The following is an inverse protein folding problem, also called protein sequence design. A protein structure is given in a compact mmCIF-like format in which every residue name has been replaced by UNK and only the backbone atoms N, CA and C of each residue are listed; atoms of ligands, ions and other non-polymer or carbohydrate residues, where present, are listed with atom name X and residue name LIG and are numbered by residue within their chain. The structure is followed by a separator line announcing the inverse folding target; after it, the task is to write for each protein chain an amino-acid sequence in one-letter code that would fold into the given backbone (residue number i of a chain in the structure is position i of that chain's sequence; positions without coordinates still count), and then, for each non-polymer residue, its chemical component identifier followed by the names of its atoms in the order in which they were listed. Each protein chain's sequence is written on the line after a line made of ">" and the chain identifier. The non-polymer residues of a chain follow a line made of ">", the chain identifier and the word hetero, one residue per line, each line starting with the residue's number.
data_IF_100365289942
#
_entry.id   IF_100365289942
#
_cell.length_a   1.000
_cell.length_b   1.000
_cell.length_c   1.000
_cell.angle_alpha   90.00
_cell.angle_beta   90.00
_cell.angle_gamma   90.00
#
_symmetry.space_group_name_H-M   'P 1'
#
loop_
_entity.id
_entity.type
_entity.pdbx_description
1 polymer ?
#
# COMPACT_ATOMS: atom_id res chain seq x y z
N UNK A 1 -22.56 -40.72 -13.49
CA UNK A 1 -21.96 -40.05 -14.28
C UNK A 1 -22.88 -38.32 -14.16
N UNK A 2 -22.03 -37.19 -14.27
CA UNK A 2 -22.02 -35.96 -14.61
C UNK A 2 -20.97 -35.27 -13.24
N UNK A 3 -19.99 -35.14 -13.27
CA UNK A 3 -18.87 -34.46 -13.02
C UNK A 3 -18.93 -32.92 -13.27
N UNK A 4 -19.38 -31.73 -13.09
CA UNK A 4 -19.34 -30.65 -12.98
C UNK A 4 -18.23 -30.08 -12.32
N UNK A 5 -16.53 -29.98 -12.62
CA UNK A 5 -15.39 -29.79 -11.82
C UNK A 5 -15.65 -28.01 -12.35
N UNK A 6 -15.68 -27.29 -11.24
CA UNK A 6 -15.50 -26.21 -11.34
C UNK A 6 -14.08 -25.44 -10.97
N UNK A 7 -13.29 -24.51 -12.04
CA UNK A 7 -12.25 -24.06 -12.22
C UNK A 7 -12.47 -23.50 -11.35
N UNK A 8 -11.73 -22.67 -10.60
CA UNK A 8 -11.59 -21.15 -9.97
C UNK A 8 -10.40 -20.94 -10.07
N UNK A 9 -10.15 -19.85 -11.35
CA UNK A 9 -9.02 -18.81 -11.76
C UNK A 9 -8.49 -18.39 -11.08
N UNK A 10 -7.44 -18.53 -10.28
CA UNK A 10 -6.78 -17.25 -9.45
C UNK A 10 -5.88 -16.26 -10.44
N UNK A 11 -6.55 -15.18 -10.05
CA UNK A 11 -5.66 -13.89 -10.78
C UNK A 11 -4.13 -14.16 -10.42
N UNK A 12 -3.47 -14.33 -11.22
CA UNK A 12 -1.72 -13.91 -11.57
C UNK A 12 -1.74 -12.65 -11.96
N UNK A 13 -1.42 -11.33 -11.14
CA UNK A 13 -1.00 -10.56 -12.15
C UNK A 13 -0.69 -9.54 -10.86
N UNK A 14 0.30 -9.52 -10.97
CA UNK A 14 1.76 -8.28 -10.06
C UNK A 14 3.18 -8.75 -10.59
N UNK A 15 3.24 -7.70 -12.13
CA UNK A 15 4.83 -8.09 -12.75
C UNK A 15 5.04 -6.87 -11.88
N UNK A 16 6.04 -7.18 -10.72
CA UNK A 16 6.99 -6.58 -10.40
C UNK A 16 8.20 -6.43 -11.41
N UNK A 17 7.93 -5.09 -12.06
CA UNK A 17 8.82 -4.84 -13.21
C UNK A 17 10.08 -4.15 -12.42
N UNK A 18 11.32 -5.19 -12.78
CA UNK A 18 12.81 -4.88 -12.55
C UNK A 18 12.89 -2.78 -12.92
N UNK A 19 12.60 -2.34 -11.85
CA UNK A 19 12.99 -1.09 -12.15
C UNK A 19 14.35 -0.80 -11.99
N UNK A 20 15.07 -1.89 -11.50
CA UNK A 20 16.69 -2.15 -11.01
C UNK A 20 17.43 -1.53 -12.34
N UNK A 21 16.83 -1.85 -13.70
CA UNK A 21 17.65 -1.15 -15.19
C UNK A 21 17.68 -0.10 -15.11
N UNK A 22 16.47 0.78 -14.61
CA UNK A 22 16.79 1.91 -14.89
C UNK A 22 17.71 3.10 -14.51
N UNK A 23 17.98 2.27 -13.19
CA UNK A 23 18.77 3.28 -12.19
C UNK A 23 20.22 2.96 -12.69
N UNK A 24 20.75 1.68 -13.00
CA UNK A 24 21.89 0.96 -13.74
C UNK A 24 22.08 1.58 -15.27
N UNK A 25 21.17 1.72 -15.92
CA UNK A 25 21.50 2.90 -17.08
C UNK A 25 21.63 4.05 -17.17
N UNK A 26 20.85 4.81 -15.74
CA UNK A 26 21.38 6.31 -15.47
C UNK A 26 23.06 6.67 -14.74
N UNK A 27 23.14 5.89 -13.99
CA UNK A 27 24.52 5.45 -13.45
C UNK A 27 25.45 5.37 -14.65
N UNK A 28 25.49 4.17 -15.53
CA UNK A 28 26.32 3.97 -16.79
C UNK A 28 26.61 5.17 -17.75
N UNK A 29 25.42 5.80 -18.01
CA UNK A 29 25.36 7.21 -18.97
C UNK A 29 26.17 8.64 -17.63
N UNK A 30 26.15 8.56 -16.64
CA UNK A 30 26.63 9.54 -16.14
C UNK A 30 28.31 8.85 -16.21
N UNK A 31 28.42 7.87 -15.61
CA UNK A 31 30.06 7.29 -16.09
C UNK A 31 30.44 7.96 -17.30
N UNK A 32 30.12 7.52 -18.51
CA UNK A 32 30.20 7.93 -19.80
C UNK A 32 30.26 9.43 -20.13
N UNK A 33 29.92 10.41 -19.32
CA UNK A 33 29.78 11.36 -19.58
C UNK A 33 30.85 11.97 -18.78
N UNK A 34 31.12 12.24 -17.67
CA UNK A 34 32.17 12.19 -17.01
C UNK A 34 33.69 11.72 -17.60
N UNK A 35 33.79 10.33 -18.35
CA UNK A 35 34.63 10.03 -19.36
C UNK A 35 34.93 11.00 -20.54
N UNK A 36 33.86 11.36 -20.92
CA UNK A 36 33.63 12.26 -21.93
C UNK A 36 34.19 13.26 -21.59
N UNK A 37 33.99 13.72 -20.80
CA UNK A 37 34.08 15.54 -20.34
C UNK A 37 35.77 15.24 -19.40
N UNK A 38 36.12 14.37 -18.91
CA UNK A 38 37.79 13.90 -18.51
C UNK A 38 38.41 14.22 -20.18
N UNK A 39 38.09 13.28 -21.35
CA UNK A 39 38.87 13.40 -22.42
C UNK A 39 38.79 14.87 -22.87
N UNK A 40 37.85 15.77 -23.32
CA UNK A 40 37.88 16.99 -23.62
C UNK A 40 38.77 17.97 -22.61
N UNK A 41 38.89 17.73 -21.40
CA UNK A 41 39.95 18.31 -20.49
C UNK A 41 41.26 18.02 -20.74
N UNK A 42 41.49 16.83 -21.18
CA UNK A 42 43.02 16.42 -21.59
C UNK A 42 43.50 16.67 -22.84
N UNK A 43 42.20 16.67 -23.79
CA UNK A 43 42.62 17.52 -25.15
C UNK A 43 42.65 19.09 -25.20
N UNK A 44 42.08 19.67 -24.09
CA UNK A 44 42.06 21.28 -24.16
C UNK A 44 43.80 21.25 -23.60
N UNK A 45 43.82 21.10 -22.38
CA UNK A 45 44.74 20.77 -21.68
C UNK A 45 46.39 20.37 -22.62
N UNK A 46 46.16 19.25 -23.49
CA UNK A 46 47.26 19.33 -24.35
C UNK A 46 47.25 20.14 -25.77
N UNK A 47 46.29 20.90 -25.79
CA UNK A 47 46.55 22.18 -26.56
C UNK A 47 47.03 23.65 -25.81
N UNK A 48 45.83 23.68 -24.66
CA UNK A 48 47.05 24.86 -23.64
C UNK A 48 48.47 24.54 -23.88
N UNK A 49 48.88 23.66 -23.23
CA UNK A 49 50.37 23.01 -23.15
C UNK A 49 50.79 23.18 -24.37
N UNK A 50 50.16 22.70 -25.61
CA UNK A 50 51.01 23.20 -27.37
C UNK A 50 51.24 24.88 -27.21
N UNK A 51 50.06 25.43 -27.06
CA UNK A 51 50.72 27.13 -27.42
C UNK A 51 51.74 27.58 -26.43
N UNK A 52 51.61 27.09 -25.38
CA UNK A 52 52.48 27.80 -24.00
C UNK A 52 53.50 26.98 -24.24
N UNK A 53 54.19 25.81 -24.80
CA UNK A 53 55.28 25.29 -25.47
C UNK A 53 56.21 25.89 -26.30
N UNK A 54 55.09 26.36 -27.50
CA UNK A 54 55.64 27.09 -28.72
C UNK A 54 56.14 28.55 -28.04
N UNK A 55 55.17 29.05 -26.77
CA UNK A 55 55.45 30.35 -26.58
C UNK A 55 57.11 31.13 -25.96
N UNK A 56 57.59 29.48 -25.17
CA UNK A 56 58.71 29.73 -24.83
C UNK A 56 59.86 29.04 -25.60
N UNK A 57 59.40 28.20 -26.65
CA UNK A 57 60.43 28.13 -27.77
C UNK A 57 60.72 28.98 -28.75
N UNK A 58 60.07 29.64 -29.23
CA UNK A 58 59.68 31.38 -29.99
C UNK A 58 60.51 32.10 -28.99
N UNK A 59 60.37 32.78 -27.74
CA UNK A 59 60.45 33.44 -27.16
C UNK A 59 62.19 33.57 -27.32
N UNK A 60 63.09 32.19 -27.01
CA UNK A 60 64.21 32.16 -26.85
C UNK A 60 65.21 31.54 -28.18
N UNK A 61 64.64 31.58 -29.48
CA UNK A 61 65.61 31.62 -30.77
C UNK A 61 65.74 32.82 -31.48
N UNK A 62 64.80 33.72 -31.50
CA UNK A 62 65.28 35.18 -32.76
C UNK A 62 64.94 36.61 -32.09
N UNK A 63 66.75 36.18 -31.48
CA UNK A 63 66.91 37.50 -31.50
C UNK A 63 68.47 37.55 -31.11
N UNK A 64 69.22 37.13 -32.24
CA UNK A 64 70.56 37.63 -32.81
C UNK A 64 71.32 36.45 -33.20
N UNK A 65 71.47 36.28 -34.56
CA UNK A 65 72.65 35.96 -35.07
C UNK A 65 72.29 36.09 -36.92
N UNK A 66 72.63 37.25 -37.21
CA UNK A 66 72.82 37.31 -38.64
C UNK A 66 74.14 38.37 -38.57
N UNK A 67 75.00 38.08 -38.58
CA UNK A 67 76.18 39.13 -38.91
C UNK A 67 77.19 38.33 -38.47
N UNK A 68 77.71 37.61 -39.95
CA UNK A 68 78.89 37.57 -40.21
C UNK A 68 79.06 35.53 -41.10
N UNK A 69 78.81 35.61 -42.61
CA UNK A 69 79.92 35.51 -43.27
C UNK A 69 79.19 35.01 -44.76
N UNK A 70 80.33 35.99 -45.75
CA UNK A 70 80.08 36.03 -46.96
C UNK A 70 81.29 36.13 -47.72
N UNK A 71 82.56 34.91 -47.42
CA UNK A 71 83.67 34.85 -48.31
C UNK A 71 83.52 35.26 -49.19
N UNK A 72 84.74 36.81 -49.96
CA UNK A 72 84.84 36.98 -51.14
C UNK A 72 85.86 35.68 -51.73
N UNK A 73 85.48 36.18 -53.56
CA UNK A 73 86.17 34.80 -54.52
C UNK A 73 85.60 35.22 -54.92
N UNK A 74 84.98 34.97 -56.90
CA UNK A 74 85.54 35.61 -57.34
C UNK A 74 84.60 35.91 -59.15
N UNK A 75 84.42 36.87 -59.42
CA UNK A 75 84.63 36.70 -61.15
C UNK A 75 82.80 37.44 -61.71
N UNK A 76 82.69 38.18 -61.97
CA UNK A 76 83.24 38.96 -63.33
C UNK A 76 82.15 38.80 -64.19
N UNK A 77 81.69 40.00 -64.53
CA UNK A 77 81.28 40.31 -65.93
C UNK A 77 80.71 41.74 -66.25
N UNK A 78 81.03 42.68 -66.95
CA UNK A 78 80.74 43.74 -66.80
C UNK A 78 79.40 44.17 -67.99
N UNK A 79 78.02 44.84 -67.43
CA UNK A 79 77.59 45.53 -68.40
C UNK A 79 76.49 46.31 -67.08
N UNK A 80 76.84 47.72 -67.47
CA UNK A 80 75.86 48.56 -67.46
C UNK A 80 74.50 48.62 -68.27
N UNK A 81 73.55 48.30 -67.68
CA UNK A 81 71.73 49.03 -68.26
C UNK A 81 70.87 48.88 -66.79
N UNK A 82 70.53 49.71 -66.52
CA UNK A 82 69.32 49.92 -65.77
C UNK A 82 68.13 49.82 -65.51
N UNK A 83 66.99 49.05 -65.33
CA UNK A 83 65.49 48.76 -65.09
C UNK A 83 65.07 48.94 -63.47
N UNK A 84 64.75 50.20 -63.56
CA UNK A 84 63.81 50.65 -62.08
C UNK A 84 62.24 50.98 -62.71
N UNK A 85 61.70 50.57 -62.82
CA UNK A 85 60.26 50.56 -62.86
C UNK A 85 59.37 49.50 -62.44
N UNK A 86 59.58 48.34 -63.33
CA UNK A 86 58.82 47.30 -62.69
C UNK A 86 58.93 46.66 -60.80
N UNK A 87 59.69 47.27 -60.03
CA UNK A 87 59.83 46.27 -59.11
C UNK A 87 58.83 47.20 -57.85
N UNK A 88 58.68 47.98 -57.73
CA UNK A 88 57.86 49.57 -57.49
C UNK A 88 56.35 48.58 -57.63
N UNK A 89 55.85 48.16 -58.63
CA UNK A 89 54.85 48.16 -59.37
C UNK A 89 54.62 46.91 -58.48
N UNK A 90 55.20 45.64 -58.66
CA UNK A 90 55.17 44.17 -58.15
C UNK A 90 54.82 44.48 -56.37
N UNK A 91 55.26 45.03 -55.98
CA UNK A 91 55.24 45.40 -54.50
C UNK A 91 53.64 45.64 -54.23
N UNK A 92 53.61 46.76 -54.84
CA UNK A 92 52.49 47.70 -54.83
C UNK A 92 51.16 46.44 -54.94
N UNK A 93 51.39 45.65 -55.99
CA UNK A 93 49.96 44.99 -56.45
C UNK A 93 50.25 43.95 -55.18
N UNK A 94 51.44 43.88 -54.36
CA UNK A 94 51.78 42.67 -53.29
C UNK A 94 50.99 42.85 -52.26
N UNK A 95 51.44 44.53 -52.15
CA UNK A 95 50.23 44.85 -51.25
C UNK A 95 49.12 45.19 -50.96
N UNK A 96 48.43 45.50 -52.13
CA UNK A 96 46.99 45.29 -52.35
C UNK A 96 46.31 43.88 -52.54
N UNK A 97 47.28 42.81 -52.37
CA UNK A 97 46.61 41.62 -52.25
C UNK A 97 46.48 41.31 -50.77
N UNK A 98 47.36 41.26 -50.09
CA UNK A 98 47.49 41.28 -48.79
C UNK A 98 46.51 42.46 -48.02
N UNK A 99 46.00 43.22 -48.79
CA UNK A 99 45.13 43.96 -47.83
C UNK A 99 43.55 43.43 -48.35
N UNK A 100 43.18 42.98 -49.68
CA UNK A 100 42.30 42.15 -50.07
C UNK A 100 42.02 41.01 -49.13
N UNK A 101 43.14 40.02 -49.12
CA UNK A 101 43.58 39.05 -48.00
C UNK A 101 42.71 39.13 -46.36
N UNK A 102 43.42 40.13 -46.03
CA UNK A 102 42.90 41.04 -44.17
C UNK A 102 41.88 41.24 -44.34
N UNK A 103 40.96 41.84 -45.45
CA UNK A 103 39.76 42.38 -45.64
C UNK A 103 38.52 41.17 -45.63
N UNK A 104 38.98 39.81 -46.25
CA UNK A 104 38.81 38.30 -46.13
C UNK A 104 38.61 37.89 -44.54
N UNK A 105 40.05 37.90 -44.24
CA UNK A 105 40.08 37.38 -42.81
C UNK A 105 39.55 37.85 -42.24
N UNK A 106 39.38 39.61 -41.67
CA UNK A 106 38.62 40.06 -40.94
C UNK A 106 36.75 39.66 -40.87
N UNK A 107 36.39 39.48 -42.42
CA UNK A 107 34.57 39.17 -42.56
C UNK A 107 34.67 37.66 -41.92
N UNK A 108 35.63 36.67 -41.75
CA UNK A 108 35.82 35.48 -41.03
C UNK A 108 35.83 35.62 -40.06
N UNK A 109 36.70 36.43 -39.51
CA UNK A 109 37.00 36.46 -37.81
C UNK A 109 35.17 36.88 -37.24
N UNK A 110 34.71 38.12 -37.96
CA UNK A 110 33.52 38.40 -37.05
C UNK A 110 32.17 37.43 -37.57
N UNK A 111 32.51 36.88 -38.30
CA UNK A 111 31.60 35.68 -38.75
C UNK A 111 31.72 34.54 -37.61
N UNK A 112 32.87 34.25 -37.20
CA UNK A 112 33.37 33.13 -36.37
C UNK A 112 32.69 33.57 -34.92
N UNK A 113 32.75 34.98 -34.65
CA UNK A 113 32.61 35.60 -33.24
C UNK A 113 31.16 35.20 -33.56
N UNK A 114 30.12 35.82 -34.23
CA UNK A 114 28.50 35.60 -34.08
C UNK A 114 28.15 33.69 -34.20
N UNK A 115 29.38 33.13 -34.78
CA UNK A 115 28.91 31.54 -34.35
C UNK A 115 29.12 31.22 -33.13
N UNK A 116 30.13 31.80 -32.50
CA UNK A 116 30.62 31.15 -30.95
C UNK A 116 29.74 31.69 -30.15
N UNK A 117 29.40 33.19 -30.67
CA UNK A 117 28.29 33.68 -29.40
C UNK A 117 27.15 32.62 -29.59
N UNK A 118 26.49 32.26 -30.58
CA UNK A 118 25.34 31.80 -30.72
C UNK A 118 25.54 30.30 -30.64
N UNK A 119 26.52 29.99 -30.74
CA UNK A 119 26.80 28.60 -29.73
C UNK A 119 26.95 28.61 -28.62
N UNK A 120 27.17 29.52 -27.61
CA UNK A 120 27.49 29.63 -26.23
C UNK A 120 26.06 29.94 -25.62
N UNK A 121 24.99 30.92 -26.63
CA UNK A 121 23.54 30.99 -26.37
C UNK A 121 22.85 29.78 -26.57
N UNK A 122 23.08 29.05 -27.75
CA UNK A 122 22.64 27.84 -27.71
C UNK A 122 22.97 26.56 -26.90
N UNK A 123 24.20 26.71 -26.19
CA UNK A 123 24.02 25.52 -24.70
C UNK A 123 23.52 26.37 -23.86
N UNK A 124 23.27 28.17 -23.23
CA UNK A 124 22.88 28.20 -21.95
C UNK A 124 21.41 27.86 -22.19
N UNK A 125 20.71 28.44 -22.92
CA UNK A 125 19.29 27.59 -23.68
C UNK A 125 19.16 26.17 -23.42
N UNK A 126 20.03 25.81 -23.82
CA UNK A 126 19.54 23.92 -23.70
C UNK A 126 19.61 23.61 -22.03
N UNK A 127 20.83 24.40 -21.34
CA UNK A 127 20.60 24.07 -20.16
C UNK A 127 19.96 24.53 -18.91
N UNK A 128 19.50 25.84 -19.41
CA UNK A 128 18.13 26.04 -18.63
C UNK A 128 16.63 25.54 -18.99
N UNK A 129 16.54 24.92 -20.39
CA UNK A 129 15.86 24.21 -20.46
C UNK A 129 15.61 22.72 -19.94
N UNK A 130 17.16 22.21 -19.98
CA UNK A 130 16.94 20.65 -18.84
C UNK A 130 16.69 21.03 -17.63
N UNK A 131 16.94 22.60 -17.02
CA UNK A 131 16.76 22.83 -15.40
C UNK A 131 15.32 23.02 -15.11
N UNK A 132 14.90 23.89 -15.74
CA UNK A 132 13.57 24.21 -16.00
C UNK A 132 12.55 23.07 -16.29
N UNK A 133 12.87 21.80 -16.93
CA UNK A 133 11.99 20.18 -17.25
C UNK A 133 12.13 19.70 -16.01
N UNK A 134 13.53 19.09 -15.40
CA UNK A 134 13.94 18.88 -14.06
C UNK A 134 13.04 19.61 -12.78
N UNK A 135 13.04 20.78 -12.77
CA UNK A 135 12.11 21.22 -11.89
C UNK A 135 10.81 21.00 -11.97
N UNK A 136 9.85 20.70 -12.72
CA UNK A 136 8.83 21.09 -13.41
C UNK A 136 8.33 19.49 -13.42
N UNK A 137 9.27 18.64 -13.47
CA UNK A 137 9.02 17.04 -13.01
C UNK A 137 8.74 16.60 -12.10
N UNK A 138 9.66 17.15 -11.44
CA UNK A 138 9.81 17.02 -9.30
C UNK A 138 8.76 17.50 -9.04
N UNK A 139 8.29 19.00 -9.08
CA UNK A 139 7.07 19.65 -8.31
C UNK A 139 5.98 18.79 -8.79
N UNK A 140 6.01 18.46 -9.65
CA UNK A 140 4.53 17.66 -10.70
C UNK A 140 4.55 16.21 -9.77
N UNK A 141 5.66 15.51 -9.99
CA UNK A 141 6.03 14.01 -9.03
C UNK A 141 5.47 14.43 -7.53
N UNK A 142 6.65 15.30 -6.51
CA UNK A 142 5.74 15.78 -5.16
C UNK A 142 4.74 16.41 -5.19
N UNK A 143 3.80 16.64 -6.17
CA UNK A 143 2.08 16.97 -5.57
C UNK A 143 1.92 16.12 -6.11
N UNK A 144 1.78 14.70 -7.41
CA UNK A 144 1.08 13.75 -7.07
C UNK A 144 1.39 12.33 -6.15
N UNK A 145 2.58 12.51 -5.68
CA UNK A 145 2.86 11.44 -4.43
C UNK A 145 1.98 11.87 -3.16
N UNK A 146 1.76 13.21 -2.76
CA UNK A 146 1.25 13.82 -2.14
C UNK A 146 0.30 13.71 -1.97
N UNK A 147 -1.02 13.79 -3.38
CA UNK A 147 -2.16 13.74 -3.25
C UNK A 147 -2.43 12.03 -3.66
N UNK A 148 -1.66 11.00 -3.87
CA UNK A 148 -2.00 9.98 -3.44
C UNK A 148 -2.18 9.60 -1.93
N UNK A 149 -1.03 10.15 -1.61
CA UNK A 149 -1.27 9.90 0.29
C UNK A 149 -2.37 10.21 0.76
N UNK A 150 -2.69 11.61 0.09
CA UNK A 150 -4.02 12.16 0.66
C UNK A 150 -5.30 11.53 0.86
N UNK A 151 -5.38 10.64 -0.10
CA UNK A 151 -6.72 10.18 -1.33
C UNK A 151 -6.56 8.80 -0.13
N UNK A 152 -4.74 8.02 -0.13
CA UNK A 152 -5.41 6.74 0.54
C UNK A 152 -5.36 6.83 2.26
N UNK A 153 -4.93 8.44 3.03
CA UNK A 153 -5.36 8.59 3.92
C UNK A 153 -6.63 8.33 3.91
N UNK A 154 -7.99 9.40 3.22
CA UNK A 154 -8.90 9.35 3.17
C UNK A 154 -9.93 8.11 3.06
N UNK A 155 -9.44 7.10 2.15
CA UNK A 155 -9.60 6.17 2.32
C UNK A 155 -9.56 5.32 3.14
N UNK A 156 -8.54 4.87 4.07
CA UNK A 156 -8.48 4.36 5.54
C UNK A 156 -9.54 4.72 6.04
N UNK A 157 -9.44 6.17 6.50
CA UNK A 157 -10.25 7.11 7.80
C UNK A 157 -11.90 6.06 6.69
N UNK A 158 -12.35 6.18 5.34
CA UNK A 158 -13.78 6.19 5.44
C UNK A 158 -13.96 4.47 6.16
N UNK A 159 -12.60 3.52 5.46
CA UNK A 159 -13.02 2.59 5.55
C UNK A 159 -12.82 1.80 7.24
N UNK A 160 -12.35 3.17 7.82
CA UNK A 160 -12.25 2.48 9.67
C UNK A 160 -13.75 2.85 9.71
N UNK A 161 -14.52 3.81 9.80
CA UNK A 161 -15.57 4.46 10.09
C UNK A 161 -16.68 3.02 9.87
N UNK A 162 -16.37 2.83 8.57
CA UNK A 162 -17.57 1.79 7.76
C UNK A 162 -17.57 0.64 9.21
N UNK A 163 -15.66 -0.31 9.18
CA UNK A 163 -16.20 -1.26 10.19
C UNK A 163 -16.10 -1.03 11.29
N UNK A 164 -16.05 0.09 12.03
CA UNK A 164 -16.30 0.71 13.55
C UNK A 164 -17.96 0.69 13.79
N UNK A 165 -19.17 1.14 12.38
CA UNK A 165 -20.31 0.98 12.23
C UNK A 165 -20.43 -0.10 12.22
N UNK A 166 -19.87 -1.36 11.41
CA UNK A 166 -20.49 -2.77 11.11
C UNK A 166 -20.20 -3.21 13.01
N UNK A 167 -19.00 -2.91 13.36
CA UNK A 167 -18.92 -3.52 14.87
C UNK A 167 -20.01 -2.56 15.92
N UNK A 168 -20.83 -1.48 15.96
CA UNK A 168 -21.47 -1.02 16.52
C UNK A 168 -22.52 -2.14 16.63
N UNK A 169 -23.26 -2.02 15.11
CA UNK A 169 -24.32 -2.84 14.55
C UNK A 169 -24.36 -4.26 15.09
N UNK A 170 -22.95 -4.93 15.10
CA UNK A 170 -22.73 -6.18 15.48
C UNK A 170 -23.34 -6.74 16.84
N UNK A 171 -22.58 -5.46 18.15
CA UNK A 171 -22.92 -5.22 19.41
C UNK A 171 -24.15 -5.07 19.55
N UNK A 172 -24.93 -4.08 19.34
CA UNK A 172 -26.21 -4.09 19.22
C UNK A 172 -27.13 -5.53 18.72
N UNK A 173 -26.81 -6.20 17.99
CA UNK A 173 -27.60 -7.83 17.78
C UNK A 173 -26.78 -8.79 18.77
N UNK A 174 -25.70 -8.78 19.17
CA UNK A 174 -25.53 -9.71 20.34
C UNK A 174 -26.15 -8.81 21.86
N UNK A 175 -26.31 -7.53 21.99
CA UNK A 175 -27.14 -7.10 23.29
C UNK A 175 -28.33 -7.90 23.01
N UNK A 176 -29.21 -7.71 21.92
CA UNK A 176 -30.33 -8.31 21.48
C UNK A 176 -30.58 -9.98 21.88
N UNK A 177 -29.45 -10.52 21.45
CA UNK A 177 -29.77 -12.20 21.48
C UNK A 177 -29.46 -12.46 23.37
N UNK A 178 -28.75 -11.54 23.80
CA UNK A 178 -28.64 -11.79 25.25
C UNK A 178 -29.66 -11.54 26.15
N UNK A 179 -30.61 -10.78 25.80
CA UNK A 179 -31.73 -9.98 26.38
C UNK A 179 -32.73 -11.20 26.20
N UNK A 180 -32.88 -11.61 24.86
CA UNK A 180 -33.72 -12.72 24.42
C UNK A 180 -33.39 -14.02 25.15
N UNK A 181 -32.20 -14.69 25.46
CA UNK A 181 -31.60 -15.53 26.01
C UNK A 181 -32.09 -15.30 27.55
N UNK A 182 -31.46 -14.03 28.29
CA UNK A 182 -32.50 -13.86 29.50
C UNK A 182 -33.79 -14.46 29.77
N UNK A 183 -34.95 -13.54 28.67
CA UNK A 183 -36.14 -13.68 28.66
C UNK A 183 -36.21 -15.51 28.78
N UNK A 184 -35.54 -15.95 27.95
CA UNK A 184 -36.37 -17.45 27.55
C UNK A 184 -35.52 -18.39 28.72
N UNK A 185 -34.71 -17.78 29.36
CA UNK A 185 -34.21 -18.41 30.60
C UNK A 185 -35.18 -18.21 32.14
N UNK A 186 -35.76 -17.15 32.14
CA UNK A 186 -36.62 -16.79 33.04
C UNK A 186 -37.86 -17.58 32.46
N UNK A 187 -38.58 -17.82 31.57
CA UNK A 187 -39.57 -18.43 30.85
C UNK A 187 -39.36 -20.08 31.43
N UNK A 188 -38.52 -20.40 31.08
CA UNK A 188 -37.70 -21.71 31.61
C UNK A 188 -38.27 -21.82 33.03
N UNK A 189 -37.52 -21.42 34.20
CA UNK A 189 -37.31 -20.96 35.33
C UNK A 189 -39.44 -21.04 35.74
N UNK A 190 -39.74 -19.99 35.29
CA UNK A 190 -41.27 -19.88 35.75
C UNK A 190 -42.06 -21.04 35.15
N UNK A 191 -41.57 -21.91 34.10
CA UNK A 191 -42.59 -23.34 33.59
C UNK A 191 -42.22 -24.20 34.96
N UNK A 192 -40.61 -24.06 35.19
CA UNK A 192 -40.13 -25.50 35.95
C UNK A 192 -40.93 -25.42 37.17
N UNK A 193 -41.08 -24.07 37.73
CA UNK A 193 -42.09 -23.86 39.30
C UNK A 193 -43.47 -24.19 39.09
N UNK A 194 -43.78 -24.01 37.79
CA UNK A 194 -45.26 -24.12 37.34
C UNK A 194 -45.83 -26.04 37.62
N UNK A 195 -44.47 -25.87 36.53
CA UNK A 195 -44.83 -28.03 36.90
C UNK A 195 -44.32 -28.34 38.04
N UNK A 196 -43.48 -28.33 39.17
CA UNK A 196 -43.47 -28.28 40.25
C UNK A 196 -44.81 -28.39 41.12
N UNK A 197 -45.01 -27.17 40.87
CA UNK A 197 -46.22 -27.24 42.20
C UNK A 197 -47.60 -27.86 41.43
N UNK A 198 -47.88 -28.48 40.20
CA UNK A 198 -49.09 -28.96 39.67
C UNK A 198 -48.49 -30.72 40.27
N UNK A 199 -47.10 -30.71 40.19
CA UNK A 199 -46.54 -32.02 40.43
C UNK A 199 -46.94 -32.38 42.16
N UNK A 200 -46.20 -31.38 42.77
CA UNK A 200 -47.14 -31.31 44.27
C UNK A 200 -48.30 -31.75 44.57
N UNK A 201 -49.73 -30.87 43.98
CA UNK A 201 -50.67 -31.24 43.58
C UNK A 201 -51.46 -32.74 43.81
N UNK A 202 -50.64 -33.20 42.26
CA UNK A 202 -50.93 -33.97 41.90
C UNK A 202 -50.21 -35.40 42.95
N UNK A 203 -49.26 -35.17 43.36
CA UNK A 203 -49.17 -36.13 44.87
C UNK A 203 -49.93 -36.27 46.09
N UNK A 204 -50.49 -34.70 46.59
CA UNK A 204 -51.71 -34.69 47.72
C UNK A 204 -52.51 -35.30 47.05
N UNK A 205 -53.30 -35.19 46.30
CA UNK A 205 -54.63 -35.60 45.36
C UNK A 205 -54.60 -37.46 45.57
N UNK A 206 -53.15 -37.80 45.10
CA UNK A 206 -53.08 -39.22 45.13
C UNK A 206 -53.35 -39.60 46.58
N UNK A 207 -53.10 -38.85 47.59
CA UNK A 207 -52.59 -39.36 48.74
C UNK A 207 -53.58 -39.35 49.46
N UNK A 208 -54.68 -38.45 49.05
CA UNK A 208 -56.27 -38.03 49.55
C UNK A 208 -56.53 -39.33 48.56
N UNK A 209 -56.79 -39.09 47.47
CA UNK A 209 -57.62 -40.92 47.02
C UNK A 209 -57.70 -41.69 47.92
N UNK A 210 -55.88 -42.40 47.94
CA UNK A 210 -55.72 -43.53 48.92
C UNK A 210 -56.44 -43.74 50.11
N UNK A 211 -56.49 -42.65 50.68
CA UNK A 211 -57.23 -42.12 51.84
C UNK A 211 -58.66 -43.04 52.21
N UNK A 212 -59.39 -42.40 50.89
CA UNK A 212 -60.57 -42.43 50.83
C UNK A 212 -60.47 -43.85 50.36
N UNK A 213 -59.75 -44.59 49.66
CA UNK A 213 -60.10 -45.47 49.06
C UNK A 213 -59.62 -47.17 50.36
N UNK A 214 -59.26 -46.67 51.19
CA UNK A 214 -58.75 -47.37 52.67
C UNK A 214 -60.36 -46.87 53.41
N UNK A 215 -60.33 -45.62 53.56
CA UNK A 215 -61.75 -46.15 54.21
C UNK A 215 -62.91 -47.16 53.67
N UNK A 216 -63.23 -46.83 52.84
CA UNK A 216 -63.95 -47.49 51.58
C UNK A 216 -64.15 -48.71 52.26
N UNK A 217 -62.53 -49.70 52.09
CA UNK A 217 -62.14 -51.34 51.97
C UNK A 217 -62.69 -50.80 53.81
N UNK A 218 -62.84 -49.97 54.56
CA UNK A 218 -62.81 -50.58 55.67
C UNK A 218 -64.55 -50.04 56.15
N UNK A 219 -65.32 -49.35 55.40
CA UNK A 219 -66.54 -49.55 55.77
C UNK A 219 -67.64 -50.50 54.77
N UNK A 220 -67.03 -50.65 53.80
CA UNK A 220 -67.48 -52.21 52.89
C UNK A 220 -67.29 -53.28 53.66
N UNK A 221 -66.27 -53.13 54.99
CA UNK A 221 -66.31 -54.59 55.50
C UNK A 221 -67.55 -54.84 56.38
N UNK A 222 -68.02 -53.62 56.95
CA UNK A 222 -69.30 -53.51 57.59
C UNK A 222 -70.61 -52.80 56.92
N UNK A 223 -71.25 -54.53 56.87
CA UNK A 223 -72.79 -54.29 55.87
C UNK A 223 -73.65 -53.24 56.48
N UNK A 224 -73.76 -52.38 56.82
CA UNK A 224 -74.64 -51.38 57.33
C UNK A 224 -74.49 -50.34 56.62
N UNK A 225 -73.37 -49.60 55.75
CA UNK A 225 -73.09 -48.12 55.47
C UNK A 225 -73.27 -48.21 54.31
N UNK A 226 -74.28 -49.09 53.14
CA UNK A 226 -74.11 -48.85 51.82
C UNK A 226 -74.54 -47.08 51.26
N UNK A 227 -74.86 -46.12 51.81
CA UNK A 227 -75.28 -45.11 50.69
C UNK A 227 -73.67 -43.95 51.11
N UNK A 228 -73.02 -44.57 52.71
CA UNK A 228 -71.94 -43.78 52.59
C UNK A 228 -70.46 -44.65 51.71
N UNK A 229 -70.66 -45.64 51.58
CA UNK A 229 -69.59 -46.57 50.54
C UNK A 229 -69.82 -45.88 49.14
N UNK A 230 -71.30 -44.92 48.37
CA UNK A 230 -71.49 -44.66 47.08
C UNK A 230 -70.79 -43.54 47.28
N UNK A 231 -71.48 -42.63 48.53
CA UNK A 231 -70.87 -41.53 48.37
C UNK A 231 -68.98 -41.31 48.14
N UNK A 232 -68.35 -42.23 48.74
CA UNK A 232 -67.14 -42.34 48.84
C UNK A 232 -66.44 -42.74 47.46
N UNK A 233 -67.18 -43.34 46.53
CA UNK A 233 -66.95 -43.83 45.53
C UNK A 233 -67.28 -42.83 44.60
N UNK A 234 -67.92 -42.30 44.82
CA UNK A 234 -67.97 -40.83 44.00
C UNK A 234 -67.10 -40.23 44.06
N UNK A 235 -66.24 -39.60 45.34
CA UNK A 235 -65.55 -39.11 46.02
C UNK A 235 -64.20 -39.42 45.00
N UNK A 236 -63.69 -41.23 45.07
CA UNK A 236 -62.82 -41.32 44.73
C UNK A 236 -62.73 -41.93 43.18
N UNK A 237 -64.04 -41.18 42.12
CA UNK A 237 -64.16 -41.31 40.97
C UNK A 237 -63.35 -39.94 40.44
N UNK A 238 -64.22 -38.46 41.44
CA UNK A 238 -64.13 -37.19 40.75
C UNK A 238 -62.33 -37.13 41.08
N UNK A 239 -62.33 -37.50 42.12
CA UNK A 239 -60.73 -37.36 42.66
C UNK A 239 -59.41 -37.97 41.12
N UNK A 240 -59.97 -39.83 41.06
CA UNK A 240 -59.58 -39.99 39.74
C UNK A 240 -59.40 -38.93 38.30
N UNK A 241 -60.46 -38.56 38.17
CA UNK A 241 -60.79 -37.42 36.94
C UNK A 241 -60.02 -36.26 37.21
N UNK A 242 -59.79 -35.52 38.75
CA UNK A 242 -58.78 -34.42 38.54
C UNK A 242 -57.62 -34.71 38.68
N UNK A 243 -57.13 -36.08 38.74
CA UNK A 243 -55.64 -36.48 38.85
C UNK A 243 -55.63 -36.93 37.08
N UNK A 244 -56.46 -37.27 36.40
CA UNK A 244 -55.94 -38.02 35.34
C UNK A 244 -56.22 -35.81 34.42
N UNK A 245 -56.84 -34.79 34.71
CA UNK A 245 -56.87 -33.71 34.39
C UNK A 245 -55.77 -33.56 33.98
N UNK A 246 -55.36 -33.41 35.39
CA UNK A 246 -54.08 -32.52 35.87
C UNK A 246 -52.50 -33.47 35.49
N UNK A 247 -52.71 -34.66 34.93
CA UNK A 247 -51.72 -35.11 34.76
C UNK A 247 -51.67 -35.02 32.74
N UNK A 248 -52.82 -34.57 32.54
CA UNK A 248 -52.58 -34.04 30.69
C UNK A 248 -52.09 -32.68 30.93
N UNK A 249 -52.54 -31.60 31.66
CA UNK A 249 -51.71 -30.50 31.71
C UNK A 249 -50.59 -30.35 31.96
N UNK A 250 -50.12 -31.36 32.86
CA UNK A 250 -48.68 -31.20 33.33
C UNK A 250 -47.61 -31.62 32.51
N UNK A 251 -48.40 -32.82 31.53
CA UNK A 251 -47.70 -32.97 29.96
C UNK A 251 -47.02 -31.80 29.36
N UNK A 252 -48.67 -31.51 29.23
CA UNK A 252 -48.76 -30.51 28.01
C UNK A 252 -47.72 -28.87 28.56
N UNK A 253 -47.23 -28.86 29.62
CA UNK A 253 -46.37 -28.06 30.11
C UNK A 253 -45.10 -28.56 30.21
N UNK A 254 -44.95 -29.59 30.23
CA UNK A 254 -43.33 -30.38 30.15
C UNK A 254 -43.10 -30.00 28.63
N UNK A 255 -44.20 -30.45 27.32
CA UNK A 255 -43.55 -29.92 26.48
C UNK A 255 -43.59 -29.07 25.63
N UNK A 256 -44.32 -28.10 26.29
CA UNK A 256 -43.48 -26.23 25.80
C UNK A 256 -42.58 -26.07 26.91
N UNK A 257 -42.03 -26.71 28.19
CA UNK A 257 -40.96 -26.36 28.23
C UNK A 257 -39.61 -26.92 27.39
N UNK A 258 -39.81 -28.29 26.93
CA UNK A 258 -38.79 -28.62 26.32
C UNK A 258 -38.40 -27.80 25.11
N UNK A 259 -39.81 -26.77 24.24
CA UNK A 259 -39.81 -26.18 22.99
C UNK A 259 -38.83 -25.31 23.37
N UNK A 260 -39.15 -24.42 24.82
CA UNK A 260 -38.10 -23.00 25.47
C UNK A 260 -36.85 -23.52 25.70
N UNK A 261 -36.53 -24.98 26.02
CA UNK A 261 -35.64 -25.30 26.10
C UNK A 261 -34.37 -25.43 25.11
N UNK A 262 -34.79 -26.15 24.22
CA UNK A 262 -34.87 -26.40 22.58
C UNK A 262 -34.51 -24.63 22.02
N UNK A 263 -35.47 -23.74 22.04
CA UNK A 263 -34.72 -22.66 21.55
C UNK A 263 -33.62 -21.89 22.23
N UNK A 264 -33.71 -21.81 23.57
CA UNK A 264 -32.46 -21.54 23.94
C UNK A 264 -31.10 -21.98 23.55
N UNK A 265 -30.89 -23.47 24.13
CA UNK A 265 -30.23 -24.07 23.31
C UNK A 265 -29.45 -23.58 22.14
N UNK A 266 -30.61 -23.74 21.13
CA UNK A 266 -30.13 -23.03 18.98
C UNK A 266 -29.86 -21.93 19.78
N UNK A 267 -30.17 -20.57 20.54
CA UNK A 267 -29.27 -19.53 20.31
C UNK A 267 -28.13 -19.58 21.14
N UNK A 268 -28.39 -20.54 22.33
CA UNK A 268 -26.51 -20.64 22.97
C UNK A 268 -25.52 -21.10 21.65
N UNK A 269 -25.68 -22.12 21.05
CA UNK A 269 -25.22 -22.79 19.95
C UNK A 269 -24.70 -21.66 18.82
N UNK A 270 -25.72 -20.53 18.58
CA UNK A 270 -25.51 -19.15 17.66
C UNK A 270 -24.37 -18.68 18.66
N UNK A 271 -24.55 -18.65 19.63
CA UNK A 271 -23.36 -17.59 20.53
C UNK A 271 -22.34 -17.98 20.12
N UNK A 272 -22.16 -19.49 20.59
CA UNK A 272 -21.15 -20.09 20.61
C UNK A 272 -20.29 -20.48 19.04
N UNK A 273 -21.16 -20.21 18.37
CA UNK A 273 -20.37 -20.02 16.72
C UNK A 273 -20.17 -18.65 16.69
N UNK A 274 -20.53 -17.42 16.98
CA UNK A 274 -20.36 -15.81 17.04
C UNK A 274 -18.92 -15.76 17.82
N UNK A 275 -18.87 -16.49 19.13
CA UNK A 275 -17.41 -16.57 19.83
C UNK A 275 -16.60 -17.12 18.81
N UNK A 276 -16.59 -18.02 18.27
CA UNK A 276 -15.54 -18.44 17.26
C UNK A 276 -14.88 -17.61 16.45
N UNK A 277 -16.02 -17.12 16.03
CA UNK A 277 -15.83 -15.74 14.49
C UNK A 277 -14.95 -14.78 15.01
N UNK A 278 -15.33 -14.49 15.84
CA UNK A 278 -14.59 -13.35 17.57
C UNK A 278 -13.22 -13.63 17.21
N UNK A 279 -13.06 -15.25 18.19
CA UNK A 279 -11.68 -15.38 18.01
C UNK A 279 -10.79 -15.62 16.14
N UNK A 280 -11.21 -16.28 15.59
CA UNK A 280 -10.74 -15.86 14.21
C UNK A 280 -10.38 -14.38 13.91
N UNK A 281 -11.44 -13.62 13.95
CA UNK A 281 -11.17 -12.58 13.80
C UNK A 281 -10.15 -11.52 14.61
N UNK A 282 -9.73 -11.87 15.80
CA UNK A 282 -8.83 -11.84 16.96
C UNK A 282 -7.59 -12.05 16.47
N UNK A 283 -7.18 -13.56 15.64
CA UNK A 283 -6.11 -14.04 15.04
C UNK A 283 -5.55 -13.58 13.96
N UNK A 284 -6.37 -12.61 13.16
CA UNK A 284 -6.48 -11.96 11.92
C UNK A 284 -6.01 -10.26 12.22
N UNK A 285 -6.64 -9.83 13.35
CA UNK A 285 -6.02 -8.50 13.58
C UNK A 285 -4.50 -8.90 14.15
N UNK A 286 -4.00 -9.61 15.22
CA UNK A 286 -2.96 -9.47 15.61
C UNK A 286 -1.95 -10.14 14.78
N UNK A 287 -2.21 -10.86 13.69
CA UNK A 287 -1.29 -11.20 12.78
C UNK A 287 -1.05 -9.72 11.63
N UNK A 288 -1.74 -9.13 11.39
CA UNK A 288 -2.36 -7.49 10.70
C UNK A 288 -1.20 -6.68 11.93
N UNK A 289 -1.63 -6.77 12.56
CA UNK A 289 -0.59 -5.81 14.14
C UNK A 289 0.75 -5.77 13.85
N UNK A 290 0.88 -7.77 13.66
CA UNK A 290 2.48 -7.65 13.79
C UNK A 290 3.67 -7.05 12.41
N UNK A 291 2.42 -7.31 11.55
CA UNK A 291 2.77 -6.86 9.50
C UNK A 291 3.05 -5.48 10.22
N UNK A 292 2.26 -5.06 10.52
CA UNK A 292 2.34 -3.52 10.45
C UNK A 292 3.35 -2.58 11.48
N UNK A 293 3.11 -3.30 12.41
CA UNK A 293 5.08 -3.32 13.24
C UNK A 293 6.05 -3.08 12.46
N UNK A 294 5.91 -4.71 11.97
CA UNK A 294 7.30 -5.02 10.71
C UNK A 294 7.51 -3.72 9.61
N UNK A 295 6.48 -2.99 9.27
CA UNK A 295 6.38 -2.26 8.21
C UNK A 295 6.57 -0.75 8.48
N UNK A 296 6.18 -0.59 9.88
CA UNK A 296 6.55 0.24 10.85
C UNK A 296 8.32 0.50 11.18
N UNK A 297 8.78 -0.24 11.79
CA UNK A 297 10.27 -0.59 11.57
C UNK A 297 10.81 -0.23 10.82
N UNK A 298 10.51 -1.09 9.64
CA UNK A 298 11.36 -0.96 7.62
C UNK A 298 11.30 0.07 7.90
N UNK A 299 10.11 1.35 7.71
CA UNK A 299 9.95 2.67 7.42
C UNK A 299 10.85 3.49 7.83
N UNK A 300 10.55 3.41 9.75
CA UNK A 300 11.69 3.96 10.33
C UNK A 300 13.57 3.73 9.59
N UNK A 301 13.46 2.81 9.61
CA UNK A 301 15.12 2.09 9.50
C UNK A 301 15.32 3.39 8.09
N UNK A 302 14.26 3.32 7.18
CA UNK A 302 15.04 3.85 5.73
C UNK A 302 14.23 5.73 5.98
N UNK A 303 14.29 6.18 7.16
CA UNK A 303 13.85 7.10 7.07
C UNK A 303 15.19 7.77 8.09
N UNK A 304 16.13 6.36 8.89
CA UNK A 304 17.48 6.54 9.67
C UNK A 304 18.22 6.73 9.35
N UNK A 305 18.29 5.99 7.36
CA UNK A 305 19.41 5.59 6.69
C UNK A 305 20.11 7.33 6.22
N UNK A 306 21.41 7.51 6.40
CA UNK A 306 21.99 9.28 6.14
C UNK A 306 22.07 9.04 4.33
N UNK A 307 21.59 9.56 3.98
CA UNK A 307 21.74 10.35 2.47
C UNK A 307 22.89 10.19 2.24
N UNK A 308 23.54 9.54 1.20
CA UNK A 308 25.33 9.87 0.79
C UNK A 308 25.22 11.32 0.39
N UNK A 309 26.22 11.59 0.82
CA UNK A 309 26.75 13.10 0.69
C UNK A 309 26.95 13.31 -1.07
#
# INVERSE_FOLDING_TARGET
>A
MTAVTVTTTVPLKGKIEDNSASYESTSAHIIEETEYVKKIRTTLEKIRNQIFKDEVRHNSTNHKQDAKHCRHIQNGFDSELDPSCCSLDLLMERIKGKDLQLLEMNKENEVLKIKLEASREAGAAALRNVAQRLFENYQTQSKEVRQKHEDSRHLLQVNALEKEQKLKQHVENLNQIAEKLEEKQNQITELENLVQRMEKEKRTLLEKKLSLENKLLHLKSKATYAKSCQDLQKEISLLQEQISHLQFVIHSQHQNLRSVIQEMEGLKNNLKEQDKRIEDLKEKVNILEAQNKELKTKVALWSETPRPK
#
